data_IF_240377691260
#
_entry.id   IF_240377691260
#
_cell.length_a   1.000
_cell.length_b   1.000
_cell.length_c   1.000
_cell.angle_alpha   90.00
_cell.angle_beta   90.00
_cell.angle_gamma   90.00
#
_symmetry.space_group_name_H-M   'P 1'
#
loop_
_entity.id
_entity.type
_entity.pdbx_description
1 polymer ?
#
# COMPACT_ATOMS: atom_id res chain seq x y z
N UNK A 1 6.41 -26.82 -9.68
CA UNK A 1 6.44 -25.92 -8.87
C UNK A 1 5.96 -24.95 -8.47
N UNK A 2 5.37 -24.97 -7.33
CA UNK A 2 4.15 -24.27 -6.98
C UNK A 2 4.66 -22.83 -6.97
N UNK A 3 3.79 -21.64 -6.92
CA UNK A 3 4.12 -20.63 -7.25
C UNK A 3 4.35 -20.50 -5.74
N UNK A 4 4.84 -18.76 -5.41
CA UNK A 4 4.85 -18.08 -3.93
C UNK A 4 3.51 -18.11 -3.68
N UNK A 5 2.41 -17.56 -4.44
CA UNK A 5 1.16 -17.62 -4.38
C UNK A 5 0.62 -18.72 -3.81
N UNK A 6 0.65 -19.76 -4.89
CA UNK A 6 0.34 -21.21 -4.20
C UNK A 6 0.70 -21.51 -3.28
N UNK A 7 1.38 -21.37 -2.53
CA UNK A 7 2.10 -21.92 -1.20
C UNK A 7 1.68 -21.10 -0.20
N UNK A 8 0.96 -19.89 -0.18
CA UNK A 8 0.73 -18.86 0.57
C UNK A 8 -0.59 -19.10 0.91
N UNK A 9 -1.82 -19.80 -0.57
CA UNK A 9 -3.06 -20.54 -0.34
C UNK A 9 -3.45 -21.67 0.20
N UNK A 10 -2.43 -22.76 0.57
CA UNK A 10 -2.02 -23.48 0.75
C UNK A 10 -1.57 -23.71 2.26
N UNK A 11 -1.12 -22.66 2.91
CA UNK A 11 -0.77 -22.12 4.45
C UNK A 11 -2.10 -22.04 4.84
N UNK A 12 -2.90 -21.25 4.15
CA UNK A 12 -4.12 -20.77 4.49
C UNK A 12 -5.17 -21.70 4.98
N UNK A 13 -5.15 -22.78 3.61
CA UNK A 13 -6.37 -23.50 3.65
C UNK A 13 -5.81 -24.81 4.47
N UNK A 14 -4.46 -25.15 4.92
CA UNK A 14 -4.42 -25.95 5.65
C UNK A 14 -4.19 -25.86 7.02
N UNK A 15 -4.19 -24.20 7.70
CA UNK A 15 -3.88 -23.82 9.27
C UNK A 15 -4.59 -23.04 9.69
N UNK A 16 -6.03 -22.70 8.78
CA UNK A 16 -6.81 -21.73 9.47
C UNK A 16 -8.20 -22.56 8.94
N UNK A 17 -8.73 -22.84 9.98
CA UNK A 17 -10.01 -23.70 10.85
C UNK A 17 -11.28 -22.92 10.39
N UNK A 18 -11.50 -21.71 10.76
CA UNK A 18 -12.80 -20.96 10.64
C UNK A 18 -12.51 -20.14 8.94
N UNK A 19 -13.98 -20.67 8.35
CA UNK A 19 -14.47 -20.36 7.04
C UNK A 19 -13.88 -18.78 6.77
N UNK A 20 -14.37 -17.84 7.93
CA UNK A 20 -14.84 -16.74 7.56
C UNK A 20 -13.48 -15.95 7.75
N UNK A 21 -12.63 -16.60 8.78
CA UNK A 21 -11.11 -16.13 8.72
C UNK A 21 -10.11 -16.26 7.34
N UNK A 22 -10.55 -17.34 6.88
CA UNK A 22 -10.12 -17.89 5.53
C UNK A 22 -10.55 -16.93 4.25
N UNK A 23 -12.22 -16.97 4.30
CA UNK A 23 -12.47 -15.77 3.36
C UNK A 23 -11.72 -14.27 3.85
N UNK A 24 -11.19 -13.59 4.81
CA UNK A 24 -10.75 -12.19 5.24
C UNK A 24 -9.05 -12.54 4.61
N UNK A 25 -8.75 -13.85 5.01
CA UNK A 25 -7.28 -13.50 4.78
C UNK A 25 -7.09 -13.94 3.12
N UNK A 26 -8.09 -14.71 2.39
CA UNK A 26 -7.77 -14.60 0.51
C UNK A 26 -7.80 -12.99 0.36
N UNK A 27 -9.18 -12.16 0.47
CA UNK A 27 -9.34 -10.88 0.29
C UNK A 27 -7.90 -10.36 0.69
N UNK A 28 -7.04 -10.44 2.02
CA UNK A 28 -5.78 -9.67 2.17
C UNK A 28 -4.86 -10.57 1.10
N UNK A 29 -4.71 -11.48 0.50
CA UNK A 29 -3.61 -12.23 -0.25
C UNK A 29 -3.94 -10.88 -1.51
N UNK A 30 -5.15 -10.72 -2.06
CA UNK A 30 -5.76 -10.25 -3.03
C UNK A 30 -5.17 -8.61 -2.84
N UNK A 31 -5.26 -8.09 -1.76
CA UNK A 31 -4.54 -6.60 -1.66
C UNK A 31 -3.41 -6.14 -1.57
N UNK A 32 -2.50 -7.80 -1.18
CA UNK A 32 -1.14 -7.82 -1.33
C UNK A 32 -0.34 -7.57 -2.75
N UNK A 33 -1.21 -8.46 -3.47
CA UNK A 33 -0.86 -8.60 -4.60
C UNK A 33 -0.78 -6.77 -5.55
N UNK A 34 -2.11 -6.42 -5.13
CA UNK A 34 -2.43 -5.08 -5.73
C UNK A 34 -1.52 -4.18 -4.84
N UNK A 35 -1.38 -4.26 -3.58
CA UNK A 35 -0.13 -3.78 -2.89
C UNK A 35 1.48 -3.47 -3.85
N UNK A 36 1.83 -4.76 -3.87
CA UNK A 36 3.31 -5.05 -4.51
C UNK A 36 3.27 -4.67 -6.17
N UNK A 37 2.57 -4.73 -6.90
CA UNK A 37 2.48 -4.37 -7.73
C UNK A 37 2.80 -2.97 -8.21
N UNK A 38 1.55 -2.38 -7.48
CA UNK A 38 1.27 -0.82 -7.50
C UNK A 38 2.77 0.22 -6.34
N UNK A 39 3.30 -0.36 -5.66
CA UNK A 39 4.55 -0.05 -5.11
C UNK A 39 6.27 -0.17 -5.46
N UNK A 40 5.95 -0.90 -7.24
CA UNK A 40 6.88 -1.38 -8.07
C UNK A 40 6.48 -0.07 -9.30
N UNK A 41 5.64 0.20 -9.71
CA UNK A 41 5.31 1.31 -10.20
C UNK A 41 5.44 2.23 -9.57
N UNK A 42 4.85 3.09 -8.16
CA UNK A 42 5.37 3.78 -7.75
C UNK A 42 6.88 4.13 -7.78
N UNK A 43 7.53 3.16 -7.38
CA UNK A 43 9.53 3.58 -7.96
C UNK A 43 9.69 4.02 -8.98
N UNK A 44 9.15 2.99 -10.10
CA UNK A 44 9.25 3.83 -11.22
C UNK A 44 8.94 4.91 -11.96
N UNK A 45 7.85 5.29 -11.38
CA UNK A 45 7.23 6.88 -11.42
C UNK A 45 7.61 7.76 -10.55
N UNK A 46 8.62 7.72 -9.36
CA UNK A 46 8.92 8.60 -8.99
C UNK A 46 10.31 8.18 -9.54
N UNK A 47 11.36 7.53 -9.93
CA UNK A 47 12.15 7.57 -10.53
C UNK A 47 12.39 8.76 -12.13
N UNK A 48 11.03 8.21 -12.64
CA UNK A 48 10.93 9.11 -13.77
C UNK A 48 11.02 10.25 -13.62
N UNK A 49 10.10 10.70 -12.65
CA UNK A 49 9.60 12.36 -12.05
C UNK A 49 11.05 12.90 -12.09
N UNK A 50 11.95 12.25 -11.14
CA UNK A 50 13.54 12.99 -10.71
C UNK A 50 14.12 12.93 -12.40
N UNK A 51 14.28 11.61 -12.60
CA UNK A 51 15.00 12.34 -14.24
C UNK A 51 14.19 13.83 -15.12
N UNK A 52 13.23 13.59 -15.14
CA UNK A 52 12.25 14.83 -15.56
C UNK A 52 12.38 16.28 -15.01
N UNK A 53 12.65 16.24 -13.39
CA UNK A 53 13.21 17.61 -12.55
C UNK A 53 14.78 18.06 -13.01
N UNK A 54 15.49 16.69 -13.15
CA UNK A 54 16.87 16.56 -13.45
C UNK A 54 17.28 17.30 -14.82
N UNK A 55 16.25 16.82 -15.52
CA UNK A 55 16.28 17.16 -17.31
C UNK A 55 16.04 18.73 -17.52
N UNK A 56 14.69 19.47 -16.86
CA UNK A 56 14.42 20.55 -16.72
C UNK A 56 16.04 21.27 -16.01
N UNK A 57 16.41 21.02 -15.13
CA UNK A 57 17.27 22.10 -14.64
C UNK A 57 18.89 22.08 -15.58
N UNK A 58 19.28 21.00 -16.14
CA UNK A 58 20.27 20.79 -16.91
C UNK A 58 20.51 20.91 -18.25
N UNK A 59 19.03 21.25 -18.71
CA UNK A 59 19.11 22.12 -20.01
C UNK A 59 19.35 23.16 -20.11
N UNK A 60 20.66 23.35 -19.56
CA UNK A 60 21.38 25.00 -20.14
C UNK A 60 21.56 25.74 -21.03
N UNK A 61 22.04 24.48 -22.30
CA UNK A 61 22.56 24.08 -23.47
C UNK A 61 22.27 22.95 -24.63
N UNK A 62 21.42 22.26 -24.41
CA UNK A 62 20.92 20.94 -24.89
C UNK A 62 19.63 20.85 -25.84
N UNK A 63 18.29 21.91 -25.52
CA UNK A 63 17.45 21.79 -25.82
C UNK A 63 16.92 23.43 -26.01
N UNK A 64 17.08 24.71 -26.47
CA UNK A 64 17.30 25.68 -26.20
C UNK A 64 16.00 26.47 -26.70
N UNK A 65 15.05 26.03 -26.24
CA UNK A 65 13.43 26.84 -26.60
C UNK A 65 12.25 26.22 -26.05
N UNK A 66 10.92 27.68 -25.98
CA UNK A 66 10.34 26.97 -25.02
C UNK A 66 9.39 25.86 -25.17
N UNK A 67 9.29 25.27 -26.16
CA UNK A 67 9.39 24.05 -26.49
C UNK A 67 9.65 22.91 -25.52
N UNK A 68 10.78 22.87 -25.62
CA UNK A 68 11.71 21.81 -25.06
C UNK A 68 11.19 22.05 -23.45
N UNK A 69 11.24 23.31 -22.86
CA UNK A 69 10.81 23.28 -21.63
C UNK A 69 9.41 22.50 -21.29
N UNK A 70 8.75 23.59 -21.99
CA UNK A 70 6.87 22.95 -22.30
C UNK A 70 6.79 21.69 -22.25
N UNK A 71 7.74 20.59 -22.95
CA UNK A 71 7.64 19.32 -22.68
C UNK A 71 8.03 18.44 -21.45
N UNK A 72 9.42 19.15 -20.46
CA UNK A 72 9.33 18.88 -19.49
C UNK A 72 8.57 18.80 -18.48
N UNK A 73 8.09 20.00 -18.44
CA UNK A 73 6.96 20.65 -17.75
C UNK A 73 5.57 19.65 -17.68
N UNK A 74 5.18 19.55 -18.70
CA UNK A 74 4.17 18.15 -18.68
C UNK A 74 4.35 17.00 -18.41
N UNK A 75 5.25 16.12 -18.95
CA UNK A 75 5.77 15.24 -18.18
C UNK A 75 6.53 15.04 -16.72
N UNK A 76 6.60 15.79 -16.52
CA UNK A 76 6.56 16.19 -14.58
C UNK A 76 4.66 16.52 -13.93
N UNK A 77 4.21 17.02 -14.82
CA UNK A 77 2.52 17.03 -14.09
C UNK A 77 2.71 15.38 -14.58
N UNK A 78 2.18 15.21 -15.36
CA UNK A 78 1.96 13.49 -15.74
C UNK A 78 2.42 12.38 -14.79
N UNK A 79 3.60 12.49 -14.32
CA UNK A 79 4.62 12.09 -13.40
C UNK A 79 3.94 12.16 -11.90
N UNK A 80 3.49 12.89 -11.43
CA UNK A 80 3.16 13.99 -10.45
C UNK A 80 1.69 13.11 -10.23
N UNK A 81 0.48 13.15 -11.10
CA UNK A 81 -0.96 12.27 -10.99
C UNK A 81 -0.21 11.23 -10.76
N UNK A 82 0.41 10.26 -11.78
CA UNK A 82 0.23 9.15 -11.05
C UNK A 82 1.12 8.80 -9.89
N UNK A 83 1.85 9.36 -9.34
CA UNK A 83 2.17 9.00 -7.95
C UNK A 83 1.59 9.34 -6.66
N UNK A 84 0.75 10.53 -7.17
CA UNK A 84 -0.22 10.43 -6.37
C UNK A 84 -1.38 9.32 -6.48
N UNK A 85 -1.58 8.90 -7.96
CA UNK A 85 -2.93 8.28 -8.40
C UNK A 85 -2.18 6.42 -7.43
N UNK A 86 -1.12 6.24 -7.55
CA UNK A 86 -0.49 5.04 -6.89
C UNK A 86 -0.55 5.21 -5.49
N UNK A 87 -0.23 6.56 -4.97
CA UNK A 87 0.14 6.40 -3.69
C UNK A 87 -2.08 6.23 -2.78
N UNK A 88 -2.83 6.52 -3.58
CA UNK A 88 -3.82 6.25 -3.21
C UNK A 88 -4.13 5.04 -3.00
N UNK A 89 -3.74 3.85 -4.23
CA UNK A 89 -4.24 2.54 -4.19
C UNK A 89 -3.20 1.89 -3.06
N UNK A 90 -1.89 2.40 -3.06
CA UNK A 90 -1.02 1.83 -1.92
C UNK A 90 -1.49 1.96 -0.18
N UNK A 91 -2.10 3.22 -0.07
CA UNK A 91 -2.66 3.58 1.34
C UNK A 91 -3.73 2.56 1.24
N UNK A 92 -4.42 2.95 0.48
CA UNK A 92 -5.97 1.75 0.54
C UNK A 92 -6.17 0.80 0.79
N UNK A 93 -5.03 -0.22 -0.22
CA UNK A 93 -4.63 -1.67 0.11
C UNK A 93 -4.05 -1.87 0.88
N UNK A 94 -2.86 -1.58 1.53
CA UNK A 94 -2.28 -1.42 2.80
C UNK A 94 -3.48 -1.45 4.26
N UNK A 95 -4.05 -0.53 3.84
CA UNK A 95 -5.54 -0.45 5.14
C UNK A 95 -6.15 -1.58 5.12
N UNK A 96 -6.85 -2.47 4.25
CA UNK A 96 -7.64 -3.26 3.41
C UNK A 96 -6.56 -4.51 4.23
N UNK A 97 -5.74 -4.63 4.06
CA UNK A 97 -4.74 -5.93 4.22
C UNK A 97 -4.97 -5.63 5.74
N UNK A 98 -4.72 -4.59 6.53
CA UNK A 98 -4.62 -4.89 8.16
C UNK A 98 -6.15 -4.92 8.58
N UNK A 99 -6.38 -4.42 7.79
CA UNK A 99 -8.82 -4.60 8.17
C UNK A 99 -9.07 -6.38 8.19
N UNK A 100 -8.51 -6.90 7.27
CA UNK A 100 -8.67 -8.08 6.75
C UNK A 100 -7.87 -8.96 7.57
N UNK A 101 -6.34 -8.71 8.01
CA UNK A 101 -6.20 -9.23 9.34
C UNK A 101 -6.48 -9.45 10.89
N UNK A 102 -7.31 -8.11 10.94
CA UNK A 102 -7.77 -8.24 12.31
C UNK A 102 -9.00 -8.89 12.31
N UNK A 103 -10.13 -8.50 11.15
CA UNK A 103 -11.15 -9.60 11.13
C UNK A 103 -10.88 -11.18 11.12
N UNK A 104 -9.50 -11.40 10.53
CA UNK A 104 -9.19 -13.08 10.30
C UNK A 104 -9.27 -13.42 12.13
N UNK A 105 -8.28 -12.12 12.77
CA UNK A 105 -7.50 -12.46 13.96
C UNK A 105 -9.46 -12.51 15.19
N UNK A 106 -10.51 -11.30 14.81
CA UNK A 106 -11.54 -11.65 15.25
C UNK A 106 -12.36 -12.82 15.72
N UNK A 107 -12.31 -13.45 14.23
CA UNK A 107 -13.03 -15.10 14.07
C UNK A 107 -11.84 -16.20 14.53
N UNK A 108 -11.56 -16.22 14.59
CA UNK A 108 -10.13 -17.13 15.15
C UNK A 108 -10.05 -17.10 16.55
N UNK A 109 -10.45 -15.96 17.14
CA UNK A 109 -9.69 -15.93 18.88
C UNK A 109 -8.73 -17.02 19.32
N UNK A 110 -7.88 -17.45 18.47
CA UNK A 110 -6.38 -18.13 18.79
C UNK A 110 -5.65 -16.92 19.56
N UNK A 111 -4.76 -17.93 20.53
CA UNK A 111 -4.02 -16.92 21.12
C UNK A 111 -2.34 -17.06 20.47
N UNK A 112 -2.02 -17.43 19.34
CA UNK A 112 -1.08 -17.41 18.44
C UNK A 112 -1.28 -15.96 17.99
N UNK A 113 -2.16 -15.52 17.63
CA UNK A 113 -2.24 -13.71 16.98
C UNK A 113 -1.62 -13.01 18.16
N UNK A 114 -1.18 -13.13 19.56
CA UNK A 114 -0.09 -12.39 20.15
C UNK A 114 1.00 -12.10 19.46
N UNK A 115 1.38 -12.68 18.68
CA UNK A 115 2.94 -12.92 18.27
C UNK A 115 3.54 -11.91 17.34
N UNK A 116 2.21 -11.39 16.55
CA UNK A 116 2.16 -10.84 15.61
C UNK A 116 1.24 -9.22 15.71
N UNK A 117 1.07 -8.86 17.10
CA UNK A 117 0.13 -7.85 17.47
C UNK A 117 1.02 -6.36 17.32
N UNK A 118 2.29 -6.43 17.73
CA UNK A 118 3.23 -5.03 17.67
C UNK A 118 3.16 -4.73 15.88
N UNK A 119 3.17 -5.89 15.49
CA UNK A 119 3.35 -5.69 13.79
C UNK A 119 2.33 -5.33 13.29
N UNK A 120 0.94 -4.97 13.54
CA UNK A 120 -0.31 -5.19 13.32
C UNK A 120 -0.54 -3.85 13.86
N UNK A 121 0.08 -3.38 14.89
CA UNK A 121 -0.18 -2.16 15.83
C UNK A 121 0.78 -0.91 14.96
N UNK A 122 1.98 -1.35 14.70
CA UNK A 122 2.80 -0.40 13.97
C UNK A 122 2.12 -0.20 12.71
N UNK A 123 1.44 -1.08 11.54
CA UNK A 123 1.18 -1.04 10.43
C UNK A 123 -0.19 -0.28 10.25
N UNK A 124 -0.52 -0.31 11.49
CA UNK A 124 -2.25 0.65 11.82
C UNK A 124 -2.15 2.02 12.41
N UNK A 125 -1.21 2.38 13.23
CA UNK A 125 -0.43 3.49 12.92
C UNK A 125 0.03 4.32 11.27
N UNK A 126 0.90 3.85 10.79
CA UNK A 126 1.53 4.40 9.94
C UNK A 126 0.26 4.54 9.08
N UNK A 127 -0.39 3.34 8.54
CA UNK A 127 -1.65 3.50 7.33
C UNK A 127 -2.88 3.53 8.47
N UNK A 128 -3.35 4.67 8.83
CA UNK A 128 -4.23 4.94 10.11
C UNK A 128 -5.71 5.56 9.23
N UNK A 129 -6.95 5.18 9.87
CA UNK A 129 -8.27 5.68 8.91
C UNK A 129 -8.22 7.03 8.64
N UNK A 130 -7.38 7.89 9.30
CA UNK A 130 -7.67 9.78 8.58
C UNK A 130 -6.66 9.43 7.23
N UNK A 131 -5.40 8.84 6.90
CA UNK A 131 -4.72 8.76 5.74
C UNK A 131 -5.52 8.18 4.57
N UNK A 132 -5.55 7.01 4.98
CA UNK A 132 -6.63 6.14 4.20
C UNK A 132 -8.42 7.31 3.59
N UNK A 133 -9.09 7.64 4.96
CA UNK A 133 -9.89 8.25 4.12
C UNK A 133 -9.77 9.69 3.31
N UNK A 134 -8.40 10.55 3.95
CA UNK A 134 -8.49 11.53 3.14
C UNK A 134 -8.10 11.20 1.48
N UNK A 135 -6.98 10.04 1.57
CA UNK A 135 -6.68 9.37 -0.18
C UNK A 135 -7.97 9.70 -0.49
N UNK A 136 -9.03 8.65 -0.17
CA UNK A 136 -9.85 7.76 -1.06
C UNK A 136 -10.53 9.08 -1.56
N UNK A 137 -10.83 10.25 -0.33
CA UNK A 137 -11.64 11.54 -0.46
C UNK A 137 -10.91 12.69 -1.69
N UNK A 138 -9.93 12.58 -1.84
CA UNK A 138 -9.02 13.37 -2.39
C UNK A 138 -9.41 13.90 -4.07
N UNK A 139 -9.82 12.68 -4.61
CA UNK A 139 -10.76 13.33 -6.26
C UNK A 139 -11.94 14.06 -6.18
N UNK A 140 -12.47 13.39 -5.06
CA UNK A 140 -13.92 14.52 -5.09
C UNK A 140 -13.85 15.76 -4.30
N UNK A 141 -12.71 16.22 -3.52
CA UNK A 141 -12.04 17.30 -3.17
C UNK A 141 -11.64 17.97 -4.01
N UNK A 142 -10.63 17.55 -5.11
CA UNK A 142 -10.22 18.44 -6.21
C UNK A 142 -11.00 18.98 -7.04
N UNK A 143 -12.42 17.96 -6.75
CA UNK A 143 -13.56 18.74 -7.91
C UNK A 143 -14.42 19.48 -7.14
N UNK A 144 -14.38 19.51 -5.97
CA UNK A 144 -15.20 20.27 -5.07
C UNK A 144 -15.02 21.47 -4.02
N UNK A 145 -13.33 21.28 -4.02
CA UNK A 145 -12.76 22.73 -3.13
C UNK A 145 -12.08 23.41 -3.66
N UNK A 146 -11.61 23.07 -4.80
CA UNK A 146 -10.42 23.98 -5.53
C UNK A 146 -8.84 23.94 -4.64
N UNK A 147 -8.80 22.48 -4.28
CA UNK A 147 -7.71 21.82 -3.42
C UNK A 147 -5.82 22.92 -4.37
N UNK A 148 -5.41 23.65 -3.94
CA UNK A 148 -4.09 24.36 -3.69
C UNK A 148 -3.29 23.01 -3.39
N UNK A 149 -1.89 23.29 -4.57
CA UNK A 149 -1.10 22.28 -3.67
C UNK A 149 -0.34 22.31 -2.51
N UNK A 150 -1.26 23.04 -1.92
CA UNK A 150 -0.79 23.25 -0.56
C UNK A 150 -1.67 21.98 0.84
N UNK A 151 -2.14 21.72 -0.33
CA UNK A 151 -3.17 20.73 0.75
C UNK A 151 -3.20 19.05 0.90
N UNK A 152 -2.52 18.89 -0.21
CA UNK A 152 -2.06 17.45 -0.94
C UNK A 152 -0.76 17.50 -1.60
N UNK A 153 0.51 17.29 -1.19
CA UNK A 153 2.10 17.48 -1.87
C UNK A 153 2.96 16.52 -1.68
N UNK A 154 4.04 15.78 -2.39
CA UNK A 154 4.65 14.84 -2.03
C UNK A 154 6.01 15.73 -2.16
N UNK A 155 7.00 15.15 -1.34
CA UNK A 155 8.00 15.81 -1.80
C UNK A 155 9.00 14.87 -2.21
N UNK A 156 10.45 15.28 -2.68
CA UNK A 156 11.69 14.46 -3.65
C UNK A 156 12.16 13.44 -2.96
N UNK A 157 12.37 13.69 -1.45
CA UNK A 157 12.10 12.60 -0.36
C UNK A 157 11.31 11.34 0.28
N UNK A 158 9.99 11.23 -0.59
CA UNK A 158 9.10 10.80 -1.14
C UNK A 158 7.92 10.47 0.48
N UNK A 159 7.98 12.38 0.94
CA UNK A 159 7.52 12.39 2.01
C UNK A 159 5.66 12.82 1.03
N UNK A 160 4.79 12.71 1.76
CA UNK A 160 3.53 12.82 1.33
C UNK A 160 2.66 13.95 2.58
N UNK A 161 2.46 15.07 1.79
CA UNK A 161 2.10 15.89 3.32
C UNK A 161 0.04 15.67 2.78
N UNK A 162 -0.49 15.34 3.81
CA UNK A 162 -1.76 15.36 3.46
C UNK A 162 -2.61 16.52 4.58
N UNK A 163 -2.70 17.94 4.16
CA UNK A 163 -3.40 18.63 5.31
C UNK A 163 -4.98 18.76 4.71
N UNK A 164 -6.02 18.89 5.84
CA UNK A 164 -7.19 19.52 5.58
C UNK A 164 -7.79 19.75 7.26
N UNK A 165 -8.97 19.74 7.10
CA UNK A 165 -9.86 20.38 8.73
C UNK A 165 -9.52 19.06 9.29
N UNK A 166 -9.33 18.09 9.04
CA UNK A 166 -9.40 17.00 10.25
C UNK A 166 -8.25 15.86 10.20
N UNK A 167 -7.55 16.24 8.77
CA UNK A 167 -5.79 15.54 8.93
C UNK A 167 -5.08 16.43 8.81
N UNK A 168 -4.17 16.54 9.59
CA UNK A 168 -2.51 16.91 9.20
C UNK A 168 -1.49 15.85 9.57
N UNK A 169 -1.35 15.57 8.66
CA UNK A 169 -0.49 14.14 8.27
C UNK A 169 0.90 14.03 7.26
N UNK A 170 2.08 13.50 7.74
CA UNK A 170 3.09 13.12 7.19
C UNK A 170 3.18 11.38 7.07
N UNK A 171 3.36 11.21 5.80
CA UNK A 171 3.38 9.78 5.20
C UNK A 171 4.80 9.85 4.36
N UNK A 172 5.64 8.80 4.97
CA UNK A 172 6.98 8.43 4.46
C UNK A 172 6.61 7.16 3.45
N UNK A 173 6.80 7.69 2.65
CA UNK A 173 6.72 6.01 1.22
C UNK A 173 8.07 5.72 0.55
N UNK A 174 9.09 6.24 1.46
CA UNK A 174 10.51 5.05 1.03
C UNK A 174 9.93 4.07 0.64
N UNK A 175 10.61 2.90 0.01
CA UNK A 175 10.60 2.00 -0.54
C UNK A 175 10.72 1.26 1.11
N UNK A 176 11.72 1.30 1.71
CA UNK A 176 11.76 0.55 2.68
C UNK A 176 11.11 0.56 4.05
N UNK A 177 9.83 1.97 3.61
CA UNK A 177 9.28 2.38 4.76
C UNK A 177 7.72 1.55 4.25
N UNK A 178 7.39 1.50 2.82
CA UNK A 178 6.45 0.12 2.48
C UNK A 178 6.85 -1.22 2.70
N UNK A 179 7.75 -1.76 2.98
CA UNK A 179 8.14 -3.16 3.21
C UNK A 179 7.77 -3.45 4.57
N UNK A 180 6.92 -2.45 5.33
CA UNK A 180 6.34 -3.23 6.90
C UNK A 180 5.26 -4.16 6.30
N UNK A 181 4.91 -4.01 5.26
CA UNK A 181 3.53 -4.36 4.86
C UNK A 181 4.07 -6.40 4.46
N UNK A 182 5.13 -6.21 3.52
CA UNK A 182 5.57 -7.34 3.48
C UNK A 182 5.79 -8.19 4.75
N UNK A 183 6.60 -7.46 5.68
CA UNK A 183 6.78 -8.08 6.80
C UNK A 183 5.57 -8.43 7.61
N UNK A 184 4.39 -7.70 7.45
CA UNK A 184 3.29 -8.27 8.24
C UNK A 184 2.90 -9.25 7.59
N UNK A 185 2.82 -9.51 6.71
CA UNK A 185 2.26 -10.71 5.58
C UNK A 185 2.95 -11.87 5.77
N UNK A 186 4.47 -12.06 5.78
CA UNK A 186 5.81 -13.06 6.06
C UNK A 186 5.33 -13.29 7.59
N UNK A 187 4.80 -12.16 8.89
CA UNK A 187 5.17 -12.83 10.06
C UNK A 187 3.89 -13.30 10.53
N UNK A 188 2.81 -13.41 9.61
CA UNK A 188 1.08 -13.96 9.73
C UNK A 188 1.41 -15.11 9.28
N UNK A 189 2.14 -15.60 8.08
CA UNK A 189 2.72 -16.44 7.03
C UNK A 189 3.39 -17.84 7.80
N UNK A 190 4.01 -17.36 8.57
CA UNK A 190 5.07 -17.85 9.47
C UNK A 190 4.38 -18.35 10.84
N UNK A 191 3.65 -17.70 11.60
CA UNK A 191 2.73 -17.48 12.38
C UNK A 191 1.57 -18.91 12.36
N UNK A 192 0.85 -19.07 10.79
CA UNK A 192 0.11 -19.83 10.67
C UNK A 192 1.07 -21.78 10.28
N UNK A 193 2.13 -21.23 9.52
CA UNK A 193 2.72 -22.69 8.88
C UNK A 193 3.34 -23.38 10.78
N UNK A 194 3.73 -22.31 11.42
CA UNK A 194 4.15 -23.03 12.88
C UNK A 194 2.28 -23.94 13.53
N UNK A 195 1.49 -23.98 12.86
CA UNK A 195 0.34 -24.29 13.26
C UNK A 195 0.31 -25.75 13.10
N UNK A 196 -0.11 -26.76 14.07
CA UNK A 196 -0.11 -28.11 13.28
C UNK A 196 -1.44 -28.52 12.23
N UNK A 197 -1.41 -28.98 11.29
CA UNK A 197 -2.12 -29.10 10.34
C UNK A 197 -3.27 -29.38 10.51
N UNK A 198 -4.50 -28.64 9.94
CA UNK A 198 -6.02 -29.38 10.24
C UNK A 198 -6.25 -30.46 9.64
N UNK A 199 -6.38 -31.40 10.39
CA UNK A 199 -6.60 -32.84 9.51
C UNK A 199 -8.20 -32.23 8.95
N UNK A 200 -8.82 -32.28 7.88
CA UNK A 200 -9.98 -32.36 7.27
C UNK A 200 -9.89 -33.69 7.36
N UNK A 201 -10.66 -33.88 8.69
CA UNK A 201 -11.75 -35.21 8.34
C UNK A 201 -13.07 -34.99 7.65
N UNK A 202 -12.75 -35.80 6.86
CA UNK A 202 -14.06 -35.70 5.74
C UNK A 202 -15.33 -36.44 7.11
N UNK A 203 -15.70 -35.55 7.26
CA UNK A 203 -17.22 -36.02 7.92
C UNK A 203 -18.34 -36.30 6.52
N UNK A 204 -18.06 -37.53 6.26
CA UNK A 204 -19.19 -37.65 5.88
C UNK A 204 -20.96 -37.43 6.21
N UNK A 205 -21.29 -36.58 5.53
CA UNK A 205 -23.00 -36.61 5.52
C UNK A 205 -23.27 -36.29 4.15
#
# INVERSE_FOLDING_TARGET
MFTIETKQMDIIINKVNNKRAKDSLYHMLINYEIYKSTVEVLDENMEKLNFYNFAKTQTCHMNDGIFGEQKYREYQFIYEIKVIGNLIVVITAAHRIITCIKQARANEKSSDWKSISDVIENCDRIFDNKLRNFMEHLEEKIYKQELTNQNCYFSPQRILYCNDENTNKEFDFNSEKLQIIDKLIDELLKMLSNRENVILSESAE
#
